data_IF_327777995346
#
_entry.id   IF_327777995346
#
_cell.length_a   1.000
_cell.length_b   1.000
_cell.length_c   1.000
_cell.angle_alpha   90.00
_cell.angle_beta   90.00
_cell.angle_gamma   90.00
#
_symmetry.space_group_name_H-M   'P 1'
#
loop_
_entity.id
_entity.type
_entity.pdbx_description
1 polymer ?
#
# COMPACT_ATOMS: atom_id res chain seq x y z
N UNK A 1 67.27 40.07 -4.32
CA UNK A 1 68.10 38.93 -4.10
C UNK A 1 67.81 37.68 -4.64
N UNK A 2 68.58 36.74 -4.90
CA UNK A 2 68.46 35.76 -5.72
C UNK A 2 68.24 34.23 -5.04
N UNK A 3 67.74 33.33 -5.90
CA UNK A 3 67.74 31.39 -5.64
C UNK A 3 67.08 31.05 -4.66
N UNK A 4 65.47 30.41 -5.11
CA UNK A 4 65.26 28.77 -4.70
C UNK A 4 66.75 27.94 -4.83
N UNK A 5 67.15 26.84 -4.43
CA UNK A 5 66.50 25.74 -4.96
C UNK A 5 66.58 24.42 -4.09
N UNK A 6 65.85 22.87 -4.06
CA UNK A 6 65.33 22.00 -4.85
C UNK A 6 64.55 21.31 -4.18
N UNK A 7 64.01 20.28 -5.43
CA UNK A 7 63.81 18.95 -4.78
C UNK A 7 64.61 17.67 -4.44
N UNK A 8 64.10 16.63 -4.11
CA UNK A 8 63.88 15.60 -4.60
C UNK A 8 64.22 14.43 -4.10
N UNK A 9 63.90 13.07 -4.11
CA UNK A 9 63.95 11.99 -4.07
C UNK A 9 63.91 11.26 -2.71
N UNK A 10 62.91 10.23 -1.99
CA UNK A 10 62.62 9.02 -2.70
C UNK A 10 63.83 8.00 -2.29
N UNK A 11 63.64 6.83 -1.11
CA UNK A 11 63.98 5.60 -0.73
C UNK A 11 63.06 5.27 0.07
N UNK A 12 62.42 3.98 -0.48
CA UNK A 12 62.39 2.84 -0.14
C UNK A 12 63.41 1.74 1.04
N UNK A 13 62.95 0.97 1.72
CA UNK A 13 63.64 -0.32 1.82
C UNK A 13 62.49 -1.37 2.93
N UNK A 14 62.05 -2.19 2.83
CA UNK A 14 61.94 -3.58 3.69
C UNK A 14 61.02 -3.51 4.69
N UNK A 15 60.26 -4.72 4.70
CA UNK A 15 59.75 -5.29 6.09
C UNK A 15 60.13 -6.53 5.69
N UNK A 16 60.26 -7.44 7.46
CA UNK A 16 58.73 -8.19 7.82
C UNK A 16 58.17 -7.72 9.34
N UNK A 17 57.72 -9.14 9.81
CA UNK A 17 57.11 -9.85 10.58
C UNK A 17 56.08 -9.85 11.78
N UNK A 18 55.41 -10.51 11.82
CA UNK A 18 54.75 -11.51 12.60
C UNK A 18 54.71 -11.42 14.34
N UNK A 19 53.35 -11.68 14.50
CA UNK A 19 52.60 -12.14 15.50
C UNK A 19 52.88 -11.26 17.21
N UNK A 20 51.44 -10.78 17.51
CA UNK A 20 51.18 -10.55 18.61
C UNK A 20 49.22 -10.65 18.89
N UNK A 21 49.19 -11.54 19.72
CA UNK A 21 47.60 -11.99 19.75
C UNK A 21 47.56 -12.19 21.07
N UNK A 22 46.78 -11.84 22.00
CA UNK A 22 45.93 -11.97 23.16
C UNK A 22 44.99 -10.63 23.67
N UNK A 23 44.27 -10.85 23.37
CA UNK A 23 43.25 -10.26 24.49
C UNK A 23 42.79 -8.81 25.63
N UNK A 24 41.81 -8.01 25.22
CA UNK A 24 40.94 -8.03 26.08
C UNK A 24 39.34 -7.11 25.86
N UNK A 25 39.12 -8.69 25.69
CA UNK A 25 37.40 -8.88 25.16
C UNK A 25 36.97 -8.03 26.18
N UNK A 26 35.77 -7.12 25.69
CA UNK A 26 34.50 -7.14 26.86
C UNK A 26 33.71 -6.76 26.50
N UNK A 27 33.13 -7.30 25.24
CA UNK A 27 32.00 -7.17 24.25
C UNK A 27 30.74 -6.60 24.78
N UNK A 28 30.02 -5.59 24.18
CA UNK A 28 28.86 -5.53 23.92
C UNK A 28 27.83 -6.63 23.29
N UNK A 29 27.06 -7.21 23.05
CA UNK A 29 26.67 -8.43 22.35
C UNK A 29 26.00 -7.70 20.56
N UNK A 30 25.66 -6.29 20.93
CA UNK A 30 25.27 -5.57 19.80
C UNK A 30 25.93 -4.81 18.79
N UNK A 31 26.81 -4.79 19.15
CA UNK A 31 27.94 -4.05 17.94
C UNK A 31 28.40 -4.89 16.82
N UNK A 32 28.90 -6.50 17.34
CA UNK A 32 29.27 -7.69 16.14
C UNK A 32 27.59 -7.72 15.76
N UNK A 33 26.53 -8.23 16.03
CA UNK A 33 25.56 -8.56 15.27
C UNK A 33 24.88 -7.48 14.26
N UNK A 34 25.25 -5.99 14.92
CA UNK A 34 24.54 -5.05 14.29
C UNK A 34 25.65 -5.07 12.60
N UNK A 35 26.96 -5.10 12.86
CA UNK A 35 27.46 -5.35 11.32
C UNK A 35 27.35 -6.58 10.65
N UNK A 36 26.87 -7.44 11.48
CA UNK A 36 26.76 -9.03 10.81
C UNK A 36 25.60 -8.65 10.31
N UNK A 37 24.41 -8.53 10.34
CA UNK A 37 22.92 -7.83 9.95
C UNK A 37 23.47 -6.69 8.64
N UNK A 38 24.52 -5.92 8.69
CA UNK A 38 24.83 -4.91 7.58
C UNK A 38 25.17 -5.86 6.51
N UNK A 39 25.76 -6.70 6.41
CA UNK A 39 26.41 -7.70 5.54
C UNK A 39 25.70 -8.26 5.12
N UNK A 40 24.89 -9.01 5.45
CA UNK A 40 23.68 -9.74 5.56
C UNK A 40 22.85 -8.82 4.40
N UNK A 41 22.37 -8.07 4.96
CA UNK A 41 21.59 -6.78 4.31
C UNK A 41 22.14 -6.21 2.91
N UNK A 42 23.65 -6.58 3.07
CA UNK A 42 24.26 -5.31 1.89
C UNK A 42 24.03 -6.57 0.63
N UNK A 43 24.61 -7.92 0.70
CA UNK A 43 24.61 -9.25 -0.11
C UNK A 43 23.13 -9.09 -0.89
N UNK A 44 21.71 -9.04 0.09
CA UNK A 44 20.67 -9.16 -0.35
C UNK A 44 20.36 -8.01 -1.11
N UNK A 45 21.07 -6.96 -0.91
CA UNK A 45 20.66 -6.13 -2.22
C UNK A 45 21.65 -6.23 -3.30
N UNK A 46 22.27 -7.50 -3.65
CA UNK A 46 23.14 -7.60 -4.74
C UNK A 46 22.57 -9.00 -5.21
N UNK A 47 21.87 -10.02 -4.56
CA UNK A 47 21.33 -11.20 -4.99
C UNK A 47 20.51 -11.57 -3.97
N UNK A 48 18.92 -12.21 -4.53
CA UNK A 48 17.62 -12.32 -3.58
C UNK A 48 17.83 -13.36 -2.49
N UNK A 49 18.69 -14.31 -2.87
CA UNK A 49 19.53 -15.23 -1.42
C UNK A 49 20.85 -15.04 -1.25
N UNK A 50 20.93 -15.23 0.22
CA UNK A 50 21.75 -15.24 1.11
C UNK A 50 21.65 -16.55 1.77
N UNK A 51 23.29 -16.89 2.15
CA UNK A 51 23.68 -18.11 2.97
C UNK A 51 24.79 -17.75 3.83
N UNK A 52 24.72 -17.82 4.78
CA UNK A 52 25.92 -17.46 5.72
C UNK A 52 27.27 -18.21 6.06
N UNK A 53 27.69 -18.31 5.38
CA UNK A 53 29.38 -19.25 5.58
C UNK A 53 29.20 -20.50 7.00
N UNK A 54 28.76 -20.19 8.01
CA UNK A 54 28.19 -20.87 9.07
C UNK A 54 26.54 -21.96 8.64
N UNK A 55 26.22 -21.89 7.62
CA UNK A 55 24.95 -22.29 7.06
C UNK A 55 25.22 -22.82 5.94
N UNK A 56 26.11 -23.34 5.25
CA UNK A 56 26.20 -23.76 4.10
C UNK A 56 26.40 -25.32 4.04
N UNK A 57 26.47 -26.15 5.16
CA UNK A 57 25.85 -27.06 4.98
C UNK A 57 24.03 -27.35 5.14
N UNK A 58 23.35 -26.19 5.38
CA UNK A 58 21.84 -26.30 5.48
C UNK A 58 21.42 -25.90 4.08
N UNK A 59 22.19 -25.21 3.44
CA UNK A 59 21.70 -25.37 1.56
C UNK A 59 23.04 -25.12 0.69
N UNK A 60 23.06 -25.85 -0.20
CA UNK A 60 24.64 -25.51 -0.92
C UNK A 60 24.31 -24.70 -1.79
N UNK A 61 25.82 -23.96 -1.91
CA UNK A 61 25.92 -22.73 -3.06
C UNK A 61 24.91 -23.07 -4.30
N UNK A 62 25.40 -24.10 -4.77
CA UNK A 62 24.34 -24.41 -5.97
C UNK A 62 22.85 -24.38 -6.25
N UNK A 63 21.93 -24.75 -5.10
CA UNK A 63 21.34 -24.84 -4.40
C UNK A 63 20.57 -23.31 -3.73
N UNK A 64 21.25 -22.47 -3.87
CA UNK A 64 21.15 -20.83 -2.89
C UNK A 64 21.28 -19.99 -4.82
N UNK A 65 22.08 -20.81 -5.64
CA UNK A 65 21.99 -19.98 -6.54
C UNK A 65 21.20 -20.61 -7.42
N UNK A 66 20.42 -21.63 -7.84
CA UNK A 66 19.47 -22.00 -8.58
C UNK A 66 17.84 -21.25 -8.15
N UNK A 67 18.19 -21.26 -6.88
CA UNK A 67 16.69 -20.18 -5.65
C UNK A 67 16.92 -18.90 -6.15
N UNK A 68 18.22 -18.21 -6.36
CA UNK A 68 18.79 -16.86 -6.59
C UNK A 68 18.19 -16.60 -7.93
N UNK A 69 18.48 -17.72 -9.46
CA UNK A 69 18.11 -17.24 -10.67
C UNK A 69 16.75 -17.67 -10.57
N UNK A 70 15.74 -18.43 -9.56
CA UNK A 70 14.40 -18.21 -9.72
C UNK A 70 13.60 -17.24 -9.68
N UNK A 71 14.43 -16.38 -8.65
CA UNK A 71 13.81 -15.14 -8.39
C UNK A 71 14.28 -13.77 -8.81
N UNK A 72 15.02 -13.89 -9.72
CA UNK A 72 15.26 -12.92 -10.50
C UNK A 72 14.44 -13.36 -11.40
N UNK A 73 14.50 -14.18 -12.45
CA UNK A 73 13.71 -14.84 -13.79
C UNK A 73 12.22 -14.15 -13.49
N UNK A 74 11.66 -14.23 -12.23
CA UNK A 74 10.47 -14.00 -12.35
C UNK A 74 10.16 -12.39 -11.60
N UNK A 75 11.16 -11.60 -11.66
CA UNK A 75 11.43 -10.32 -11.51
C UNK A 75 10.44 -9.85 -9.82
N UNK A 76 10.67 -10.39 -8.99
CA UNK A 76 10.03 -10.43 -7.61
C UNK A 76 10.77 -9.73 -6.24
N UNK A 77 10.08 -8.93 -5.79
CA UNK A 77 10.97 -8.82 -4.35
C UNK A 77 10.58 -9.72 -3.33
N UNK A 78 11.42 -10.76 -3.61
CA UNK A 78 11.64 -12.22 -2.79
C UNK A 78 13.20 -11.98 -2.04
N UNK A 79 13.41 -12.18 -0.66
CA UNK A 79 14.50 -12.14 -0.14
C UNK A 79 14.47 -13.16 0.55
N UNK A 80 15.63 -14.36 0.65
CA UNK A 80 15.68 -15.26 1.22
C UNK A 80 17.08 -15.29 2.23
N UNK A 81 17.07 -15.00 3.57
CA UNK A 81 18.40 -15.74 4.14
C UNK A 81 18.43 -16.79 5.20
N UNK A 82 19.57 -17.40 4.88
CA UNK A 82 20.01 -18.66 5.63
C UNK A 82 21.08 -18.28 6.45
N UNK A 83 20.39 -18.66 7.77
CA UNK A 83 21.37 -18.26 8.88
C UNK A 83 21.50 -19.17 9.93
N UNK A 84 22.52 -18.88 10.97
CA UNK A 84 23.18 -20.16 11.90
C UNK A 84 21.85 -20.00 13.07
N UNK A 85 21.61 -21.37 13.12
CA UNK A 85 20.62 -21.15 14.75
C UNK A 85 20.43 -20.60 15.64
N UNK A 86 21.33 -19.99 16.34
CA UNK A 86 22.00 -19.17 17.36
C UNK A 86 21.95 -17.70 16.74
N UNK A 87 21.75 -17.19 15.51
CA UNK A 87 21.74 -16.08 15.24
C UNK A 87 20.64 -14.91 16.09
N UNK A 88 20.98 -13.68 16.43
CA UNK A 88 20.21 -12.65 17.33
C UNK A 88 18.79 -12.48 16.19
N UNK A 89 17.85 -12.86 16.78
CA UNK A 89 16.74 -13.05 16.34
C UNK A 89 15.74 -11.40 16.51
N UNK A 90 16.25 -10.54 17.52
CA UNK A 90 15.43 -9.46 18.16
C UNK A 90 15.70 -8.18 16.77
N UNK A 91 14.44 -7.97 16.81
CA UNK A 91 14.17 -6.96 16.13
C UNK A 91 14.51 -7.45 14.43
N UNK A 92 15.02 -8.56 14.10
CA UNK A 92 15.63 -9.51 12.48
C UNK A 92 15.24 -8.22 11.58
N UNK A 93 14.08 -8.93 11.34
CA UNK A 93 13.08 -8.85 9.51
C UNK A 93 12.98 -7.14 10.09
N UNK A 94 12.59 -6.88 10.94
CA UNK A 94 12.61 -4.77 10.73
C UNK A 94 13.91 -4.43 10.65
N UNK A 95 14.94 -4.75 11.31
CA UNK A 95 16.28 -4.28 10.88
C UNK A 95 17.19 -4.70 9.36
N UNK A 96 16.76 -6.19 8.99
CA UNK A 96 16.92 -6.50 7.89
C UNK A 96 16.06 -5.77 6.78
N UNK A 97 14.85 -5.15 6.93
CA UNK A 97 14.21 -4.63 6.08
C UNK A 97 14.92 -2.75 5.68
N UNK A 98 14.99 -2.48 7.08
CA UNK A 98 15.49 -1.50 7.12
C UNK A 98 17.10 -0.90 6.23
N UNK A 99 17.95 -1.78 6.76
CA UNK A 99 18.60 -1.91 6.51
C UNK A 99 18.76 -2.11 5.03
N UNK A 100 18.77 -3.49 4.42
CA UNK A 100 18.22 -3.32 2.33
C UNK A 100 17.52 -2.53 2.08
N UNK A 101 16.51 -2.51 2.33
CA UNK A 101 16.07 -0.79 1.84
C UNK A 101 14.89 -0.84 1.34
N UNK A 102 15.03 -1.98 0.55
CA UNK A 102 13.90 -2.44 -0.61
C UNK A 102 12.58 -3.06 -0.08
N UNK A 103 11.81 -2.78 -0.02
CA UNK A 103 10.20 -3.23 -0.28
C UNK A 103 9.48 -4.55 -1.00
N UNK A 104 9.39 -5.23 0.25
CA UNK A 104 9.80 -6.63 -0.10
C UNK A 104 8.74 -7.92 0.51
N UNK A 105 8.96 -8.99 0.07
CA UNK A 105 9.08 -10.67 1.33
C UNK A 105 10.33 -11.19 1.36
N UNK A 106 10.65 -11.01 3.04
CA UNK A 106 11.68 -11.29 3.60
C UNK A 106 11.38 -12.58 4.52
N UNK A 107 11.88 -13.81 3.88
CA UNK A 107 12.30 -15.10 4.37
C UNK A 107 13.11 -15.34 4.95
N UNK A 108 13.26 -15.95 6.35
CA UNK A 108 14.53 -16.41 6.89
C UNK A 108 13.98 -17.90 7.91
N UNK A 109 15.41 -18.36 7.04
CA UNK A 109 15.96 -19.78 8.32
C UNK A 109 16.87 -19.70 9.25
N UNK A 110 15.98 -20.07 10.13
CA UNK A 110 17.72 -19.87 11.45
C UNK A 110 17.46 -21.37 11.64
N UNK A 111 18.50 -22.29 11.33
CA UNK A 111 18.89 -23.57 11.74
C UNK A 111 17.66 -24.49 10.75
N UNK A 112 16.95 -25.12 12.19
CA UNK A 112 15.44 -25.62 10.93
C UNK A 112 14.58 -25.01 11.39
N UNK A 113 14.37 -23.87 12.01
CA UNK A 113 13.44 -22.95 12.16
C UNK A 113 13.16 -21.94 11.20
N UNK A 114 11.23 -21.45 10.35
CA UNK A 114 11.77 -20.85 9.31
C UNK A 114 10.25 -19.76 9.60
N UNK A 115 10.85 -18.53 9.53
CA UNK A 115 9.38 -17.31 9.56
C UNK A 115 9.96 -16.22 8.35
N UNK A 116 8.63 -15.39 7.85
CA UNK A 116 8.76 -14.49 6.60
C UNK A 116 7.65 -13.35 7.43
N UNK A 117 8.27 -12.05 6.86
CA UNK A 117 7.18 -11.03 6.66
C UNK A 117 7.24 -10.15 5.39
N UNK A 118 6.36 -9.41 5.25
CA UNK A 118 6.51 -8.64 4.12
C UNK A 118 6.00 -7.19 4.53
N UNK A 119 6.04 -6.33 3.75
CA UNK A 119 5.97 -4.68 3.77
C UNK A 119 3.95 -5.02 3.16
N UNK A 120 3.15 -4.33 3.59
CA UNK A 120 1.72 -4.10 3.89
C UNK A 120 1.20 -4.17 2.05
N UNK A 121 2.31 -3.53 1.52
CA UNK A 121 1.88 -3.07 -0.23
C UNK A 121 2.50 -4.32 -1.04
N UNK A 122 2.98 -5.62 -0.35
CA UNK A 122 3.23 -6.27 -1.30
C UNK A 122 2.70 -8.27 -1.08
N UNK A 123 2.15 -8.03 0.27
CA UNK A 123 1.51 -9.09 0.94
C UNK A 123 0.78 -8.79 2.12
N UNK A 124 -0.49 -9.30 2.47
CA UNK A 124 -0.83 -8.82 3.59
C UNK A 124 -0.70 -9.90 5.06
N UNK A 125 -0.67 -9.37 6.27
CA UNK A 125 -0.07 -10.47 7.57
C UNK A 125 -0.99 -11.59 7.38
N UNK A 126 -2.15 -11.89 6.42
CA UNK A 126 -2.76 -13.15 6.66
C UNK A 126 -1.80 -14.14 5.48
N UNK A 127 -1.63 -13.42 4.50
CA UNK A 127 -0.92 -13.92 3.43
C UNK A 127 0.24 -14.39 3.42
N UNK A 128 1.02 -13.46 4.32
CA UNK A 128 2.70 -14.33 4.84
C UNK A 128 2.16 -15.44 6.04
N UNK A 129 1.38 -15.07 6.74
CA UNK A 129 0.89 -16.18 7.88
C UNK A 129 0.71 -17.74 6.96
N UNK A 130 -0.44 -17.56 6.17
CA UNK A 130 -0.70 -18.81 4.96
C UNK A 130 0.88 -19.58 4.50
N UNK A 131 1.64 -18.33 4.02
CA UNK A 131 3.03 -18.94 3.31
C UNK A 131 4.14 -19.56 4.23
N UNK A 132 4.13 -18.99 5.58
CA UNK A 132 5.35 -19.84 6.75
C UNK A 132 4.73 -21.06 7.55
N UNK A 133 3.21 -21.27 7.20
CA UNK A 133 2.37 -22.51 7.74
C UNK A 133 2.67 -23.39 6.39
N UNK A 134 2.55 -23.14 5.03
CA UNK A 134 2.65 -24.19 3.85
C UNK A 134 4.06 -24.94 4.19
N UNK A 135 5.81 -23.47 4.14
CA UNK A 135 6.61 -24.07 3.94
C UNK A 135 7.30 -24.74 5.29
N UNK A 136 6.46 -24.74 6.48
CA UNK A 136 6.85 -25.44 8.18
C UNK A 136 6.84 -26.66 7.49
N UNK A 137 5.75 -27.27 6.15
CA UNK A 137 5.59 -28.93 6.18
C UNK A 137 5.82 -29.50 5.10
N UNK A 138 7.09 -28.42 4.57
CA UNK A 138 8.32 -29.54 3.92
C UNK A 138 9.16 -30.16 4.42
N UNK A 139 10.34 -30.77 4.05
CA UNK A 139 10.62 -32.11 4.64
C UNK A 139 12.39 -31.86 4.89
N UNK A 140 12.84 -31.14 4.07
CA UNK A 140 14.30 -30.52 4.27
C UNK A 140 14.85 -28.99 3.47
N UNK A 141 15.59 -28.24 3.96
CA UNK A 141 15.78 -26.96 3.31
C UNK A 141 15.49 -26.60 2.64
N UNK A 142 16.50 -27.42 1.44
CA UNK A 142 15.93 -27.14 0.58
C UNK A 142 14.75 -27.15 -0.53
N UNK A 143 13.88 -28.03 0.01
CA UNK A 143 12.32 -28.28 -0.67
C UNK A 143 11.74 -26.88 0.34
N UNK A 144 11.45 -26.67 1.09
CA UNK A 144 11.20 -25.39 2.26
C UNK A 144 11.34 -24.23 1.85
N UNK A 145 12.57 -23.91 1.53
CA UNK A 145 12.75 -22.84 0.42
C UNK A 145 12.22 -22.41 -1.18
N UNK A 146 12.55 -23.60 -1.68
CA UNK A 146 11.73 -23.42 -2.96
C UNK A 146 10.17 -23.80 -2.92
N UNK A 147 9.55 -24.25 -1.76
CA UNK A 147 8.02 -24.32 -1.66
C UNK A 147 7.37 -22.76 -1.31
N UNK A 148 8.50 -22.04 -0.64
CA UNK A 148 7.53 -20.95 0.14
C UNK A 148 7.90 -19.77 -1.33
N UNK A 149 8.77 -20.17 -2.22
CA UNK A 149 9.29 -19.14 -2.91
C UNK A 149 8.34 -19.32 -3.99
N UNK A 150 7.98 -20.58 -4.41
CA UNK A 150 7.12 -20.94 -5.58
C UNK A 150 5.68 -20.39 -5.24
N UNK A 151 5.24 -20.67 -4.13
CA UNK A 151 3.83 -19.89 -3.40
C UNK A 151 3.92 -18.79 -2.97
N UNK A 152 4.82 -17.72 -2.96
CA UNK A 152 5.29 -16.87 -3.07
C UNK A 152 4.83 -16.07 -4.16
N UNK A 153 5.79 -16.71 -5.60
CA UNK A 153 5.76 -16.08 -6.73
C UNK A 153 4.03 -16.39 -7.34
N UNK A 154 3.60 -17.30 -6.40
CA UNK A 154 1.66 -17.22 -7.23
C UNK A 154 0.91 -15.65 -6.95
N UNK A 155 1.72 -15.74 -5.22
CA UNK A 155 0.46 -14.79 -4.62
C UNK A 155 0.99 -13.08 -4.40
N UNK A 156 2.41 -12.90 -4.97
CA UNK A 156 2.91 -11.51 -4.78
C UNK A 156 3.06 -10.52 -5.63
N UNK A 157 2.50 -9.26 -5.23
CA UNK A 157 2.67 -7.82 -5.95
C UNK A 157 3.69 -7.21 -5.71
N UNK A 158 4.49 -6.84 -7.09
CA UNK A 158 5.65 -6.39 -6.70
C UNK A 158 6.77 -6.55 -8.21
N UNK A 159 7.81 -5.87 -8.36
CA UNK A 159 9.04 -6.17 -8.76
C UNK A 159 10.54 -6.46 -8.41
N UNK A 160 11.31 -6.54 -8.87
CA UNK A 160 12.52 -6.81 -7.66
C UNK A 160 13.28 -4.88 -8.04
N UNK A 161 14.07 -5.29 -7.10
CA UNK A 161 15.46 -3.91 -6.81
C UNK A 161 16.33 -4.13 -8.43
N UNK A 162 16.43 -2.81 -9.00
CA UNK A 162 17.51 -2.56 -10.40
C UNK A 162 18.63 -3.24 -10.28
N UNK A 163 19.33 -3.48 -9.12
CA UNK A 163 20.81 -3.94 -8.68
C UNK A 163 20.99 -5.34 -9.24
N UNK A 164 19.81 -6.38 -9.26
CA UNK A 164 20.16 -7.65 -9.29
C UNK A 164 20.28 -7.94 -11.05
N UNK A 165 19.56 -7.10 -11.87
CA UNK A 165 19.85 -7.20 -13.67
C UNK A 165 21.36 -6.37 -13.58
N UNK A 166 22.12 -7.47 -12.90
CA UNK A 166 23.53 -6.75 -12.79
C UNK A 166 25.01 -7.94 -13.03
N UNK A 167 24.43 -8.62 -13.61
CA UNK A 167 25.95 -9.70 -14.31
C UNK A 167 25.08 -11.15 -14.40
N UNK A 168 25.84 -12.01 -15.44
CA UNK A 168 27.02 -11.88 -16.00
C UNK A 168 27.28 -12.46 -17.54
N UNK A 169 28.88 -12.73 -17.53
CA UNK A 169 29.33 -12.81 -18.91
C UNK A 169 30.29 -12.02 -19.69
N UNK A 170 31.61 -12.65 -20.19
CA UNK A 170 32.74 -12.03 -20.63
C UNK A 170 32.46 -12.44 -21.69
N UNK A 171 32.20 -11.20 -22.62
CA UNK A 171 32.23 -11.62 -24.35
C UNK A 171 33.49 -11.04 -25.10
N UNK A 172 34.04 -11.53 -25.78
CA UNK A 172 34.98 -10.95 -26.81
C UNK A 172 35.24 -9.86 -27.99
N UNK A 173 35.97 -9.10 -27.91
CA UNK A 173 35.79 -7.61 -28.53
C UNK A 173 35.21 -7.75 -29.85
N UNK A 174 34.13 -7.93 -30.18
CA UNK A 174 33.87 -8.23 -31.92
C UNK A 174 32.27 -7.98 -31.88
N UNK A 175 31.37 -8.48 -31.17
CA UNK A 175 30.17 -8.23 -31.07
C UNK A 175 29.30 -7.07 -30.93
N UNK A 176 29.78 -5.50 -30.65
CA UNK A 176 29.26 -4.78 -30.05
C UNK A 176 28.37 -3.58 -30.94
N UNK A 177 27.87 -3.92 -32.24
CA UNK A 177 27.11 -3.14 -32.62
C UNK A 177 26.01 -3.22 -33.18
N UNK A 178 25.79 -4.55 -32.40
CA UNK A 178 24.62 -4.82 -32.96
C UNK A 178 23.13 -5.51 -32.05
N UNK A 179 23.58 -5.53 -30.81
CA UNK A 179 22.78 -5.89 -29.24
C UNK A 179 22.36 -4.44 -28.07
N UNK A 180 23.51 -3.33 -28.26
CA UNK A 180 23.54 -2.53 -27.17
C UNK A 180 21.61 -1.57 -27.41
N UNK A 181 21.01 -1.48 -29.11
CA UNK A 181 19.94 -1.45 -29.48
C UNK A 181 18.99 -1.99 -28.65
N UNK A 182 18.52 -3.30 -28.51
CA UNK A 182 17.82 -3.92 -28.22
C UNK A 182 17.22 -3.59 -26.41
N UNK A 183 18.69 -3.88 -25.59
CA UNK A 183 18.35 -4.63 -23.77
C UNK A 183 17.56 -2.77 -23.62
N UNK A 184 18.27 -1.43 -24.20
CA UNK A 184 17.78 -0.36 -23.80
C UNK A 184 16.57 -0.18 -24.12
N UNK A 185 15.83 -0.88 -25.43
CA UNK A 185 14.68 -0.96 -25.53
C UNK A 185 13.51 -2.04 -24.31
N UNK A 186 14.27 -2.76 -24.38
CA UNK A 186 13.39 -3.62 -23.08
C UNK A 186 13.19 -3.23 -21.81
N UNK A 187 14.17 -2.39 -21.21
CA UNK A 187 14.09 -1.66 -19.69
C UNK A 187 12.95 -0.87 -19.81
N UNK A 188 13.03 0.12 -20.94
CA UNK A 188 12.45 1.25 -21.63
C UNK A 188 10.94 1.07 -21.35
N UNK A 189 10.94 -0.31 -22.05
CA UNK A 189 9.40 -0.67 -22.59
C UNK A 189 8.41 -1.07 -21.21
N UNK A 190 9.87 -1.74 -20.44
CA UNK A 190 8.66 -2.14 -18.94
C UNK A 190 8.31 -1.02 -18.22
N UNK A 191 9.17 -0.44 -18.09
CA UNK A 191 8.95 1.15 -17.09
C UNK A 191 8.19 1.88 -17.86
N UNK A 192 8.11 2.02 -19.19
CA UNK A 192 6.73 2.68 -20.30
C UNK A 192 5.94 2.07 -20.02
N UNK A 193 5.58 0.58 -20.19
CA UNK A 193 4.69 0.05 -19.63
C UNK A 193 4.15 0.31 -18.37
N UNK A 194 4.72 0.18 -17.54
CA UNK A 194 3.80 0.52 -16.36
C UNK A 194 3.57 2.01 -15.67
N UNK A 195 4.54 2.89 -16.52
CA UNK A 195 4.16 3.64 -16.67
C UNK A 195 3.21 4.46 -17.23
N UNK A 196 2.70 3.41 -18.12
CA UNK A 196 1.17 3.70 -18.94
C UNK A 196 0.44 3.38 -18.48
N UNK A 197 0.62 1.77 -17.58
CA UNK A 197 -0.90 1.48 -16.71
C UNK A 197 -0.84 2.12 -15.74
N UNK A 198 -0.05 2.79 -14.57
CA UNK A 198 -0.20 3.07 -14.00
C UNK A 198 -1.38 4.96 -14.13
N UNK A 199 -1.02 5.40 -15.49
CA UNK A 199 -2.04 6.51 -16.15
C UNK A 199 -2.86 5.94 -16.49
N UNK A 200 -3.28 4.74 -17.15
CA UNK A 200 -4.49 4.25 -17.06
C UNK A 200 -5.30 4.40 -15.78
N UNK A 201 -4.74 3.63 -15.16
CA UNK A 201 -5.36 3.43 -13.80
C UNK A 201 -5.72 4.73 -13.25
N UNK A 202 -4.77 6.06 -13.18
CA UNK A 202 -5.14 6.97 -12.91
C UNK A 202 -6.61 7.78 -13.97
N UNK A 203 -6.57 7.72 -15.36
CA UNK A 203 -7.26 7.47 -16.15
C UNK A 203 -8.51 7.14 -16.36
N UNK A 204 -8.62 5.80 -15.60
CA UNK A 204 -9.89 5.05 -15.28
C UNK A 204 -10.55 5.82 -13.87
N UNK A 205 -9.22 5.96 -13.11
CA UNK A 205 -10.03 6.62 -11.42
C UNK A 205 -10.48 7.99 -11.67
N UNK A 206 -9.93 9.00 -12.75
CA UNK A 206 -10.53 10.21 -13.44
C UNK A 206 -11.86 9.98 -14.03
N UNK A 207 -11.79 9.20 -15.24
CA UNK A 207 -13.14 8.77 -15.51
C UNK A 207 -14.26 8.28 -14.76
N UNK A 208 -13.99 7.59 -13.88
CA UNK A 208 -15.03 7.14 -12.68
C UNK A 208 -15.44 7.86 -12.13
N UNK A 209 -14.49 8.90 -11.46
CA UNK A 209 -14.81 10.21 -10.35
C UNK A 209 -15.56 10.93 -11.46
N UNK A 210 -15.37 11.15 -12.74
CA UNK A 210 -15.96 12.31 -13.24
C UNK A 210 -17.42 12.18 -13.94
N UNK A 211 -17.53 10.52 -13.58
CA UNK A 211 -18.89 10.02 -14.10
C UNK A 211 -19.94 10.40 -12.63
N UNK A 212 -19.48 9.75 -11.57
CA UNK A 212 -19.61 10.18 -10.01
C UNK A 212 -19.96 11.79 -9.88
N UNK A 213 -19.09 11.99 -10.47
CA UNK A 213 -19.00 13.88 -10.32
C UNK A 213 -20.55 14.56 -10.93
N UNK A 214 -20.53 13.99 -11.99
CA UNK A 214 -21.93 14.30 -13.22
C UNK A 214 -23.29 14.44 -12.09
N UNK A 215 -23.44 12.73 -11.59
CA UNK A 215 -24.30 12.47 -10.31
C UNK A 215 -24.37 13.24 -8.97
N UNK A 216 -23.03 13.90 -8.38
CA UNK A 216 -23.18 13.90 -6.86
C UNK A 216 -23.42 15.86 -7.52
N UNK A 217 -22.95 16.57 -8.22
CA UNK A 217 -22.76 17.86 -8.45
C UNK A 217 -24.21 18.33 -8.71
N UNK A 218 -24.97 17.15 -9.75
CA UNK A 218 -26.41 16.96 -9.78
C UNK A 218 -27.33 16.95 -8.00
N UNK A 219 -27.13 15.92 -7.16
CA UNK A 219 -27.60 15.88 -6.25
C UNK A 219 -27.05 17.57 -5.21
N UNK A 220 -26.35 17.71 -5.42
CA UNK A 220 -25.66 19.33 -4.48
C UNK A 220 -26.24 20.71 -5.64
N UNK A 221 -27.18 20.86 -6.72
CA UNK A 221 -27.37 21.30 -7.14
C UNK A 221 -28.99 21.37 -6.76
N UNK A 222 -29.52 19.86 -7.02
CA UNK A 222 -30.90 19.53 -6.29
C UNK A 222 -30.99 20.47 -4.73
N UNK A 223 -30.25 19.96 -4.03
CA UNK A 223 -30.04 20.41 -2.13
C UNK A 223 -29.71 22.05 -2.49
N UNK A 224 -28.97 22.51 -3.40
CA UNK A 224 -28.78 24.05 -3.33
C UNK A 224 -30.11 24.87 -3.63
N UNK A 225 -31.28 24.14 -4.57
CA UNK A 225 -32.29 24.88 -5.13
C UNK A 225 -33.22 24.36 -4.02
N UNK A 226 -33.40 23.33 -2.85
CA UNK A 226 -34.30 22.30 -1.93
C UNK A 226 -34.11 23.91 -1.05
N UNK A 227 -32.62 24.43 -0.82
CA UNK A 227 -32.02 25.26 -0.28
C UNK A 227 -32.96 26.88 -0.21
N UNK A 228 -32.93 27.10 -2.06
CA UNK A 228 -33.68 28.35 -2.48
C UNK A 228 -35.02 28.34 -2.31
N UNK A 229 -35.38 27.19 -2.75
CA UNK A 229 -37.09 27.46 -3.03
C UNK A 229 -37.89 27.00 -1.01
N UNK A 230 -37.05 27.18 -0.03
CA UNK A 230 -37.78 27.18 1.47
C UNK A 230 -37.86 28.72 1.81
N UNK A 231 -38.73 28.97 1.93
CA UNK A 231 -39.62 29.86 2.27
C UNK A 231 -39.45 30.17 3.56
N UNK A 232 -38.09 30.21 4.39
CA UNK A 232 -37.79 30.57 6.01
C UNK A 232 -36.71 31.43 5.90
N UNK A 233 -36.76 32.80 7.16
CA UNK A 233 -35.94 33.78 7.25
C UNK A 233 -35.20 33.76 8.67
N UNK A 234 -34.36 33.58 8.84
CA UNK A 234 -34.00 33.44 10.63
C UNK A 234 -34.35 34.19 11.36
N UNK A 235 -34.61 35.49 10.68
CA UNK A 235 -35.30 37.20 11.34
C UNK A 235 -36.71 37.01 11.06
N UNK A 236 -37.29 35.83 10.72
CA UNK A 236 -38.75 36.13 10.53
C UNK A 236 -39.63 35.96 11.86
N UNK A 237 -40.75 36.44 12.10
CA UNK A 237 -41.32 36.45 13.32
C UNK A 237 -41.62 34.72 13.53
N UNK A 238 -41.35 34.19 14.55
CA UNK A 238 -41.66 32.66 15.08
C UNK A 238 -40.38 31.89 14.88
N UNK A 239 -38.74 32.39 13.97
CA UNK A 239 -38.18 31.65 14.23
C UNK A 239 -37.27 31.39 15.71
N UNK A 240 -37.45 30.69 15.93
CA UNK A 240 -36.68 30.08 17.33
C UNK A 240 -35.39 29.85 17.30
N UNK A 241 -34.21 29.54 17.67
CA UNK A 241 -32.75 29.30 18.17
C UNK A 241 -32.82 27.88 17.55
N UNK A 242 -33.46 27.48 17.86
CA UNK A 242 -33.12 26.01 17.51
C UNK A 242 -33.60 25.87 15.54
N UNK A 243 -34.65 26.62 15.34
CA UNK A 243 -34.76 26.83 13.66
C UNK A 243 -33.78 27.52 13.07
N UNK A 244 -33.29 28.15 13.82
CA UNK A 244 -31.79 28.68 13.08
C UNK A 244 -30.77 28.26 12.98
N UNK A 245 -30.44 27.13 14.05
CA UNK A 245 -29.47 26.15 14.22
C UNK A 245 -29.36 25.12 13.28
N UNK A 246 -30.88 24.92 12.97
CA UNK A 246 -30.94 23.71 11.72
C UNK A 246 -30.94 23.96 10.55
N UNK A 247 -31.26 25.20 10.48
CA UNK A 247 -31.34 26.38 8.72
C UNK A 247 -29.81 26.23 8.76
N UNK A 248 -29.06 27.29 9.59
CA UNK A 248 -27.33 27.27 9.44
C UNK A 248 -26.57 26.28 9.25
N UNK A 249 -26.94 24.91 9.86
CA UNK A 249 -26.41 23.30 9.96
C UNK A 249 -26.99 22.86 8.27
N UNK A 250 -27.89 23.53 7.42
CA UNK A 250 -28.49 23.04 5.94
C UNK A 250 -27.22 23.99 5.16
N UNK A 251 -26.99 25.09 5.67
CA UNK A 251 -26.49 26.23 4.96
C UNK A 251 -24.76 25.37 4.97
N UNK A 252 -24.11 25.07 6.27
CA UNK A 252 -22.81 24.50 6.43
C UNK A 252 -22.30 23.54 5.50
N UNK A 253 -23.84 22.18 5.56
CA UNK A 253 -23.62 21.51 4.52
C UNK A 253 -23.56 21.50 3.10
N UNK A 254 -24.29 22.52 2.35
CA UNK A 254 -24.12 22.82 1.70
C UNK A 254 -22.91 23.33 0.87
N UNK A 255 -22.44 24.39 1.42
CA UNK A 255 -20.70 25.02 1.86
C UNK A 255 -19.67 23.53 1.60
N UNK A 256 -20.07 23.08 2.23
CA UNK A 256 -19.44 21.64 3.25
C UNK A 256 -19.14 20.82 1.65
N UNK A 257 -20.32 20.41 1.21
CA UNK A 257 -20.55 19.32 -0.27
C UNK A 257 -19.65 19.83 -1.20
N UNK A 258 -20.22 21.22 -1.63
CA UNK A 258 -19.43 21.68 -2.85
C UNK A 258 -17.86 21.73 -2.44
N UNK A 259 -17.30 22.10 -1.33
CA UNK A 259 -16.05 22.35 -0.88
C UNK A 259 -15.43 21.01 -0.99
N UNK A 260 -16.04 19.88 -0.50
CA UNK A 260 -15.51 18.73 -0.85
C UNK A 260 -15.96 17.68 -2.39
N UNK A 261 -16.59 18.19 -2.63
CA UNK A 261 -16.35 18.17 -4.65
C UNK A 261 -15.54 18.60 -5.15
N UNK A 262 -15.09 19.93 -4.95
CA UNK A 262 -13.75 20.82 -5.31
C UNK A 262 -12.69 20.32 -5.06
N UNK A 263 -11.91 19.97 -4.21
CA UNK A 263 -11.29 18.87 -3.38
C UNK A 263 -11.10 17.44 -3.76
N UNK A 264 -12.21 16.87 -4.33
CA UNK A 264 -12.21 15.50 -4.38
C UNK A 264 -10.99 14.96 -5.68
N UNK A 265 -10.42 13.78 -5.86
CA UNK A 265 -9.05 13.52 -6.59
C UNK A 265 -8.93 11.95 -6.59
N UNK A 266 -10.27 11.36 -6.04
CA UNK A 266 -10.14 9.85 -6.31
C UNK A 266 -12.34 9.72 -6.22
N UNK A 267 -12.57 8.66 -6.67
CA UNK A 267 -13.62 7.96 -6.26
C UNK A 267 -14.08 7.86 -4.54
N UNK A 268 -13.71 7.38 -4.42
CA UNK A 268 -13.62 7.04 -3.05
C UNK A 268 -13.86 8.42 -2.10
N UNK A 269 -13.45 9.28 -2.04
CA UNK A 269 -14.11 10.73 -1.97
C UNK A 269 -15.01 11.41 -1.85
N UNK A 270 -15.87 11.07 -2.60
CA UNK A 270 -17.53 11.21 -2.95
C UNK A 270 -18.47 11.05 -1.85
N UNK A 271 -18.02 9.83 -1.36
CA UNK A 271 -18.72 9.57 -0.03
C UNK A 271 -18.69 10.46 0.89
N UNK A 272 -17.69 11.53 1.26
CA UNK A 272 -17.77 12.46 2.21
C UNK A 272 -18.61 13.88 1.61
N UNK A 273 -18.84 13.62 0.21
CA UNK A 273 -19.92 14.69 -0.47
C UNK A 273 -21.16 14.33 -0.42
N UNK A 274 -21.48 12.95 -0.52
CA UNK A 274 -23.06 12.42 -0.48
C UNK A 274 -23.73 12.74 1.28
N UNK A 275 -22.57 12.17 2.00
CA UNK A 275 -22.85 12.23 3.42
C UNK A 275 -22.78 14.14 3.86
N UNK A 276 -22.33 14.67 3.27
CA UNK A 276 -22.93 16.20 3.62
C UNK A 276 -24.10 16.68 3.00
N UNK A 277 -24.44 16.43 1.92
CA UNK A 277 -25.96 16.61 1.14
C UNK A 277 -26.66 15.70 2.19
N UNK A 278 -26.44 14.60 2.62
CA UNK A 278 -27.57 13.78 3.56
C UNK A 278 -27.81 14.33 4.61
N UNK A 279 -26.85 14.54 5.62
CA UNK A 279 -26.62 15.82 7.16
C UNK A 279 -27.67 16.96 6.84
N UNK A 280 -27.00 17.58 5.54
CA UNK A 280 -28.07 19.08 5.11
C UNK A 280 -29.68 19.01 4.71
N UNK A 281 -29.69 17.76 4.47
CA UNK A 281 -31.43 17.35 4.59
C UNK A 281 -31.71 17.38 5.59
N UNK A 282 -31.15 16.36 6.41
CA UNK A 282 -31.71 15.95 7.78
C UNK A 282 -31.70 17.43 8.35
N UNK A 283 -31.13 17.92 8.45
CA UNK A 283 -31.43 19.61 9.35
C UNK A 283 -32.44 20.59 8.52
N UNK A 284 -32.75 19.92 6.90
CA UNK A 284 -34.19 20.51 6.82
C UNK A 284 -35.02 19.68 7.30
N UNK A 285 -35.48 18.33 7.13
CA UNK A 285 -35.95 17.62 7.79
C UNK A 285 -36.14 18.25 8.92
N UNK A 286 -35.36 18.23 9.93
CA UNK A 286 -35.53 19.05 11.51
C UNK A 286 -36.48 20.43 11.51
N UNK A 287 -35.74 21.31 10.87
CA UNK A 287 -36.56 22.15 10.28
C UNK A 287 -37.94 22.26 9.97
N UNK A 288 -38.19 21.90 8.85
CA UNK A 288 -39.76 21.72 8.68
C UNK A 288 -40.65 21.09 9.53
N UNK A 289 -40.29 19.87 10.41
CA UNK A 289 -40.55 19.94 11.69
C UNK A 289 -41.01 20.82 12.71
N UNK A 290 -40.29 21.36 12.90
CA UNK A 290 -40.22 22.66 14.01
C UNK A 290 -41.26 23.42 13.39
N UNK A 291 -41.56 24.03 12.08
CA UNK A 291 -42.48 24.94 11.60
C UNK A 291 -43.55 24.34 11.57
N UNK A 292 -44.09 23.01 11.21
CA UNK A 292 -45.21 22.63 11.27
C UNK A 292 -45.43 21.89 12.49
N UNK A 293 -44.70 21.84 13.80
CA UNK A 293 -44.93 21.25 15.39
C UNK A 293 -45.19 20.22 15.28
N UNK A 294 -44.63 19.40 14.35
CA UNK A 294 -44.44 17.76 13.98
C UNK A 294 -43.36 17.42 15.16
N UNK A 295 -43.61 15.63 15.67
CA UNK A 295 -42.66 14.99 16.02
C UNK A 295 -40.99 15.51 15.10
N UNK A 296 -39.72 15.54 15.85
CA UNK A 296 -38.49 15.40 14.70
C UNK A 296 -37.94 14.44 14.40
N UNK A 297 -37.72 14.10 13.31
CA UNK A 297 -36.98 12.93 12.64
C UNK A 297 -35.90 12.08 13.52
N UNK A 298 -36.13 10.89 13.58
CA UNK A 298 -34.86 10.11 13.80
C UNK A 298 -33.63 10.35 12.69
N UNK A 299 -32.48 10.30 13.23
CA UNK A 299 -31.25 10.06 12.47
C UNK A 299 -31.00 8.82 11.73
N UNK A 300 -32.22 8.29 10.81
CA UNK A 300 -31.77 6.88 9.57
C UNK A 300 -31.69 7.09 8.37
N UNK A 301 -31.07 5.87 7.86
CA UNK A 301 -30.60 6.02 6.57
C UNK A 301 -31.15 6.78 5.53
N UNK A 302 -30.68 8.06 4.59
CA UNK A 302 -31.89 8.25 3.65
C UNK A 302 -32.74 7.40 3.06
N UNK A 303 -33.59 7.34 2.19
CA UNK A 303 -35.04 6.84 1.45
C UNK A 303 -34.43 5.99 0.47
N UNK A 304 -34.53 4.51 0.42
CA UNK A 304 -33.79 3.78 -0.56
C UNK A 304 -33.87 3.70 -2.27
N UNK A 305 -35.26 4.22 -2.59
CA UNK A 305 -35.15 4.62 -3.72
C UNK A 305 -35.22 5.79 -4.51
N UNK A 306 -35.46 6.80 -3.29
CA UNK A 306 -34.89 8.54 -3.69
C UNK A 306 -34.29 8.81 -2.83
N UNK A 307 -32.90 9.16 -2.04
CA UNK A 307 -32.43 9.97 -1.19
C UNK A 307 -33.20 11.28 -1.17
N UNK A 308 -33.59 12.07 -2.27
CA UNK A 308 -34.10 13.25 -2.07
C UNK A 308 -35.59 13.47 -1.36
N UNK A 309 -36.16 12.23 -0.65
CA UNK A 309 -37.04 12.09 0.04
C UNK A 309 -36.72 11.77 1.75
N UNK A 310 -35.42 12.07 1.73
CA UNK A 310 -35.16 12.70 3.04
C UNK A 310 -34.59 11.16 4.10
N UNK A 311 -34.81 11.13 5.14
CA UNK A 311 -34.58 10.19 5.97
C UNK A 311 -35.97 9.52 6.26
N UNK A 312 -35.10 8.33 5.77
CA UNK A 312 -36.50 7.19 5.88
C UNK A 312 -37.62 7.17 7.45
N UNK A 313 -38.90 6.83 7.04
CA UNK A 313 -39.41 6.69 8.79
C UNK A 313 -39.13 5.43 9.23
N UNK A 314 -39.52 4.35 8.42
CA UNK A 314 -40.25 2.78 8.36
C UNK A 314 -38.81 1.92 7.51
N UNK A 315 -39.13 0.97 8.26
CA UNK A 315 -38.41 -0.15 7.18
C UNK A 315 -39.25 -0.90 6.56
N UNK A 316 -39.41 -1.13 5.15
CA UNK A 316 -40.40 -1.42 4.51
C UNK A 316 -39.77 -3.07 3.30
N UNK A 317 -40.87 -3.98 3.61
CA UNK A 317 -40.96 -4.99 2.87
C UNK A 317 -40.96 -4.31 1.20
N UNK A 318 -39.78 -4.90 0.79
CA UNK A 318 -40.35 -4.84 -0.76
C UNK A 318 -39.59 -5.96 -1.90
N UNK A 319 -40.20 -6.12 -2.73
CA UNK A 319 -39.84 -7.29 -3.59
C UNK A 319 -39.95 -6.53 -5.27
N UNK A 320 -38.67 -6.92 -5.74
CA UNK A 320 -38.71 -6.63 -6.70
C UNK A 320 -39.45 -7.26 -8.18
N UNK A 321 -40.20 -6.18 -9.44
CA UNK A 321 -40.51 -7.22 -9.99
C UNK A 321 -40.17 -8.37 -11.02
N UNK A 322 -40.57 -9.43 -10.86
CA UNK A 322 -39.99 -10.25 -11.29
C UNK A 322 -38.62 -11.17 -10.72
N UNK A 323 -38.43 -10.63 -9.34
CA UNK A 323 -37.72 -11.33 -8.25
C UNK A 323 -38.45 -12.44 -6.95
N UNK A 324 -37.63 -13.19 -6.19
CA UNK A 324 -38.57 -13.61 -5.23
C UNK A 324 -36.51 -13.68 -4.13
N UNK A 325 -37.27 -12.33 -3.29
CA UNK A 325 -36.76 -11.75 -1.85
C UNK A 325 -37.05 -10.69 -1.43
N UNK A 326 -37.45 -10.63 -0.18
CA UNK A 326 -38.06 -9.80 0.44
C UNK A 326 -36.89 -9.20 1.06
N UNK A 327 -36.99 -7.47 1.08
CA UNK A 327 -35.75 -7.03 1.71
C UNK A 327 -36.41 -5.51 2.63
N UNK A 328 -35.77 -5.82 3.60
CA UNK A 328 -36.26 -4.60 4.52
C UNK A 328 -35.59 -3.73 4.40
N UNK A 329 -36.33 -2.39 3.63
CA UNK A 329 -35.67 -0.81 2.60
C UNK A 329 -36.00 0.00 3.29
N UNK A 330 -35.20 0.73 4.20
CA UNK A 330 -35.61 2.09 4.53
C UNK A 330 -36.10 3.18 3.70
N UNK A 331 -37.56 3.23 4.09
CA UNK A 331 -38.50 3.80 3.34
C UNK A 331 -39.27 5.64 3.50
N UNK A 332 -39.65 5.94 3.20
CA UNK A 332 -41.07 7.00 3.38
C UNK A 332 -42.21 6.68 2.78
N UNK A 333 -42.74 7.00 3.44
CA UNK A 333 -44.85 6.51 3.92
C UNK A 333 -44.96 6.98 2.31
N UNK A 334 -44.36 8.26 2.07
CA UNK A 334 -45.30 8.77 0.66
C UNK A 334 -44.77 7.81 -0.64
N UNK A 335 -43.58 7.11 -1.00
CA UNK A 335 -43.30 5.99 -2.11
C UNK A 335 -44.29 4.78 -1.37
N UNK A 336 -44.89 4.00 -0.88
CA UNK A 336 -45.66 3.26 -0.72
C UNK A 336 -47.25 3.75 -2.23
N UNK A 337 -47.71 4.75 -2.05
CA UNK A 337 -48.95 5.42 -2.83
C UNK A 337 -48.49 5.44 -4.15
N UNK A 338 -47.16 4.98 -5.42
CA UNK A 338 -46.50 4.83 -6.32
C UNK A 338 -46.12 3.39 -7.17
N UNK A 339 -46.03 3.13 -6.20
CA UNK A 339 -45.50 1.40 -6.89
C UNK A 339 -46.74 0.60 -6.64
#
# INVERSE_FOLDING_TARGET
MKAAPKRTLIRLLIAPMVAALAVLTAGAPGAQAATDLSTVAQALRESPVYVDPEATDILSESDAEALADKIEDADKPIFVAVLPADYPTENLFRNLRTETGVTGLYGIRLGNEFDARADSSVLSSQGVQNLVTAAQGAGDAKAQLNDFVDDALRNLGGSAPSSWSGGSGGVPVGGLITVGTLLAAGGAGVYAVSRRNRRRHQEEQRAALEKLRVVVDEDITAFGEELDRLDFHPAEPGADDAMRTDYAHALDAYEQSKRLMAEARRPEDVRGVTQAVEDGRFALARLAARREGRPLPERRPPCFFDPRHGPSVDDAVWTPPGGAARYDVACDVVCFSYF
#
